data_IF_663057403560
#
_entry.id   IF_663057403560
#
_cell.length_a   1.000
_cell.length_b   1.000
_cell.length_c   1.000
_cell.angle_alpha   90.00
_cell.angle_beta   90.00
_cell.angle_gamma   90.00
#
_symmetry.space_group_name_H-M   'P 1'
#
loop_
_entity.id
_entity.type
_entity.pdbx_description
1 polymer ?
#
# COMPACT_ATOMS: atom_id res chain seq x y z
N UNK A 1 -64.79 -11.18 13.19
CA UNK A 1 -63.88 -9.97 13.20
C UNK A 1 -62.67 -10.53 14.22
N UNK A 2 -61.43 -10.08 13.28
CA UNK A 2 -60.19 -10.58 14.31
C UNK A 2 -59.34 -10.35 13.34
N UNK A 3 -59.23 -9.54 12.00
CA UNK A 3 -57.62 -9.65 11.64
C UNK A 3 -56.70 -8.95 12.50
N UNK A 4 -55.35 -9.18 12.32
CA UNK A 4 -54.19 -8.48 12.65
C UNK A 4 -53.37 -8.72 13.71
N UNK A 5 -52.43 -9.77 13.90
CA UNK A 5 -51.05 -10.22 14.54
C UNK A 5 -50.02 -9.96 13.48
N UNK A 6 -50.74 -10.24 11.95
CA UNK A 6 -49.36 -10.86 11.12
C UNK A 6 -48.85 -9.58 10.62
N UNK A 7 -48.91 -8.38 11.01
CA UNK A 7 -48.21 -7.01 10.03
C UNK A 7 -46.98 -6.92 10.79
N UNK A 8 -46.64 -7.16 12.13
CA UNK A 8 -45.66 -6.53 13.12
C UNK A 8 -44.55 -7.43 12.89
N UNK A 9 -44.47 -9.25 12.50
CA UNK A 9 -43.28 -9.85 12.52
C UNK A 9 -42.92 -9.59 11.19
N UNK A 10 -43.38 -8.59 9.71
CA UNK A 10 -42.73 -8.12 8.58
C UNK A 10 -41.72 -7.20 8.77
N UNK A 11 -42.17 -6.24 9.87
CA UNK A 11 -41.47 -5.06 10.03
C UNK A 11 -39.81 -5.64 10.69
N UNK A 12 -40.03 -6.33 11.37
CA UNK A 12 -38.93 -7.17 12.13
C UNK A 12 -37.70 -7.98 11.60
N UNK A 13 -38.28 -8.66 10.53
CA UNK A 13 -37.11 -9.19 9.76
C UNK A 13 -36.52 -8.47 8.49
N UNK A 14 -36.93 -6.95 8.52
CA UNK A 14 -36.17 -6.17 7.47
C UNK A 14 -35.37 -5.05 7.98
N UNK A 15 -34.80 -5.23 9.04
CA UNK A 15 -34.00 -4.48 9.83
C UNK A 15 -32.23 -5.51 10.09
N UNK A 16 -32.74 -6.59 9.81
CA UNK A 16 -31.37 -7.16 9.57
C UNK A 16 -30.44 -6.89 8.49
N UNK A 17 -30.75 -6.80 7.07
CA UNK A 17 -30.23 -6.51 5.89
C UNK A 17 -29.21 -5.73 5.57
N UNK A 18 -28.87 -4.79 6.63
CA UNK A 18 -28.43 -3.65 6.70
C UNK A 18 -27.17 -3.34 7.53
N UNK A 19 -26.87 -4.49 8.18
CA UNK A 19 -25.67 -4.50 9.12
C UNK A 19 -24.43 -5.50 8.36
N UNK A 20 -23.59 -5.04 7.42
CA UNK A 20 -22.89 -5.98 7.05
C UNK A 20 -21.82 -6.08 8.51
N UNK A 21 -21.70 -7.82 8.61
CA UNK A 21 -21.18 -8.04 10.27
C UNK A 21 -19.83 -7.10 10.06
N UNK A 22 -19.19 -6.38 11.31
CA UNK A 22 -18.06 -5.93 11.36
C UNK A 22 -16.90 -7.07 11.09
N UNK A 23 -17.48 -8.56 11.33
CA UNK A 23 -16.25 -9.67 11.20
C UNK A 23 -16.22 -9.84 9.63
N UNK A 24 -16.83 -9.34 8.64
CA UNK A 24 -16.24 -9.56 7.60
C UNK A 24 -15.57 -8.07 6.97
N UNK A 25 -15.88 -7.22 7.56
CA UNK A 25 -15.16 -5.65 6.97
C UNK A 25 -13.38 -6.31 7.66
N UNK A 26 -13.56 -6.35 9.20
CA UNK A 26 -11.83 -6.65 9.33
C UNK A 26 -11.14 -8.07 8.69
N UNK A 27 -11.94 -9.13 8.64
CA UNK A 27 -11.21 -10.06 7.48
C UNK A 27 -10.48 -9.07 6.22
N UNK A 28 -11.78 -8.68 5.59
CA UNK A 28 -11.48 -8.06 4.67
C UNK A 28 -10.07 -7.30 4.51
N UNK A 29 -9.87 -6.36 5.75
CA UNK A 29 -8.68 -5.68 6.04
C UNK A 29 -7.44 -6.31 6.18
N UNK A 30 -7.59 -7.49 6.55
CA UNK A 30 -6.62 -8.54 7.29
C UNK A 30 -6.05 -8.82 5.89
N UNK A 31 -6.79 -9.90 5.19
CA UNK A 31 -6.30 -10.07 3.80
C UNK A 31 -5.81 -8.78 2.76
N UNK A 32 -5.97 -7.55 3.17
CA UNK A 32 -5.58 -6.72 2.32
C UNK A 32 -4.12 -5.76 3.21
N UNK A 33 -3.82 -5.86 4.74
CA UNK A 33 -2.92 -5.79 5.14
C UNK A 33 -1.84 -6.57 5.11
N UNK A 34 -2.17 -8.30 4.71
CA UNK A 34 -1.48 -9.19 4.83
C UNK A 34 -0.65 -9.44 2.84
N UNK A 35 -1.65 -9.14 2.11
CA UNK A 35 -0.46 -8.03 0.90
C UNK A 35 0.00 -7.44 0.76
N UNK A 36 0.09 -6.00 1.32
CA UNK A 36 0.18 -5.08 1.56
C UNK A 36 2.01 -5.29 2.41
N UNK A 37 1.91 -6.63 3.53
CA UNK A 37 3.17 -6.19 4.11
C UNK A 37 4.10 -7.50 3.12
N UNK A 38 3.67 -7.96 2.17
CA UNK A 38 4.04 -9.04 1.53
C UNK A 38 4.69 -7.86 0.36
N UNK A 39 4.01 -7.00 -0.58
CA UNK A 39 4.64 -6.41 -1.39
C UNK A 39 5.64 -4.93 -0.71
N UNK A 40 5.28 -4.61 0.62
CA UNK A 40 6.87 -3.84 1.24
C UNK A 40 7.61 -4.04 1.33
N UNK A 41 8.10 -6.04 1.88
CA UNK A 41 9.08 -6.84 2.31
C UNK A 41 9.94 -6.86 0.41
N UNK A 42 9.24 -6.85 -0.56
CA UNK A 42 9.67 -6.94 -2.02
C UNK A 42 10.23 -5.63 -2.00
N UNK A 43 9.15 -4.73 -1.79
CA UNK A 43 10.10 -3.32 -2.46
C UNK A 43 10.84 -2.94 -1.48
N UNK A 44 11.49 -3.10 -0.14
CA UNK A 44 12.91 -3.54 0.95
C UNK A 44 13.81 -3.90 -0.17
N UNK A 45 13.80 -5.20 -0.39
CA UNK A 45 14.83 -5.69 -1.28
C UNK A 45 15.22 -4.97 -2.52
N UNK A 46 13.87 -4.77 -3.56
CA UNK A 46 14.21 -4.66 -4.61
C UNK A 46 14.83 -2.59 -4.60
N UNK A 47 14.07 -2.42 -4.03
CA UNK A 47 14.20 -0.87 -4.67
C UNK A 47 15.92 -0.52 -4.08
N UNK A 48 16.00 -0.69 -3.05
CA UNK A 48 17.89 -0.31 -2.63
C UNK A 48 18.74 -0.88 -3.79
N UNK A 49 18.97 -1.87 -4.20
CA UNK A 49 19.11 -3.08 -5.87
C UNK A 49 19.12 -2.30 -6.90
N UNK A 50 18.28 -1.59 -6.90
CA UNK A 50 18.04 -0.36 -8.25
C UNK A 50 18.41 0.96 -7.76
N UNK A 51 18.25 1.42 -7.00
CA UNK A 51 19.11 2.61 -6.89
C UNK A 51 20.74 2.47 -7.06
N UNK A 52 21.28 1.19 -6.00
CA UNK A 52 22.73 0.81 -6.47
C UNK A 52 23.19 0.85 -7.76
N UNK A 53 22.06 -0.14 -8.60
CA UNK A 53 22.05 -0.39 -10.00
C UNK A 53 22.52 1.36 -10.82
N UNK A 54 21.72 2.06 -10.57
CA UNK A 54 21.46 3.88 -11.00
C UNK A 54 22.44 4.59 -10.47
N UNK A 55 22.96 4.09 -9.76
CA UNK A 55 23.74 5.37 -8.61
C UNK A 55 24.79 5.89 -9.34
N UNK A 56 24.41 7.57 -9.02
CA UNK A 56 24.84 8.73 -9.95
C UNK A 56 24.09 9.58 -10.77
N UNK A 57 22.73 8.67 -11.34
CA UNK A 57 21.89 9.37 -12.26
C UNK A 57 20.82 9.80 -11.56
N UNK A 58 19.66 10.16 -12.48
CA UNK A 58 18.75 11.23 -11.95
C UNK A 58 17.80 9.77 -11.69
N UNK A 59 17.79 8.76 -12.24
CA UNK A 59 16.77 7.31 -12.17
C UNK A 59 17.41 6.77 -10.43
N UNK A 60 18.56 6.53 -10.64
CA UNK A 60 18.88 6.49 -8.94
C UNK A 60 18.91 7.12 -8.20
N UNK A 61 18.59 8.72 -7.93
CA UNK A 61 18.00 9.32 -6.99
C UNK A 61 16.70 9.47 -6.66
N UNK A 62 15.70 8.64 -7.93
CA UNK A 62 14.29 8.37 -7.68
C UNK A 62 14.23 7.08 -7.06
N UNK A 63 15.12 6.27 -7.41
CA UNK A 63 14.81 4.75 -6.28
C UNK A 63 15.60 5.31 -5.23
N UNK A 64 16.86 6.00 -5.12
CA UNK A 64 16.69 5.84 -3.59
C UNK A 64 15.63 6.84 -2.61
N UNK A 65 15.18 7.97 -2.88
CA UNK A 65 13.99 8.49 -2.35
C UNK A 65 13.04 7.42 -2.02
N UNK A 66 12.66 6.78 -3.36
CA UNK A 66 11.49 5.17 -2.76
C UNK A 66 12.08 4.54 -1.55
N UNK A 67 13.32 4.33 -1.87
CA UNK A 67 14.16 3.27 -0.41
C UNK A 67 13.97 4.13 0.55
N UNK A 68 14.38 5.20 0.76
CA UNK A 68 13.93 5.88 1.78
C UNK A 68 12.50 5.83 2.55
N UNK A 69 11.79 6.45 1.95
CA UNK A 69 10.44 6.08 1.66
C UNK A 69 9.91 4.56 2.47
N UNK A 70 10.56 3.52 1.65
CA UNK A 70 10.12 2.04 2.44
C UNK A 70 11.31 1.92 4.00
N UNK A 71 11.73 2.64 4.01
CA UNK A 71 12.74 2.42 5.05
C UNK A 71 12.13 2.97 6.31
N UNK A 72 11.75 4.75 6.31
CA UNK A 72 11.00 5.30 7.42
C UNK A 72 9.96 4.79 8.02
N UNK A 73 8.86 4.06 6.76
CA UNK A 73 7.87 3.29 7.34
C UNK A 73 7.35 2.39 8.36
N UNK A 74 8.80 1.46 7.81
CA UNK A 74 8.77 -0.56 8.61
C UNK A 74 8.69 -0.24 10.05
N UNK A 75 8.60 0.91 11.13
CA UNK A 75 8.51 0.57 12.37
C UNK A 75 6.56 0.83 12.62
N UNK A 76 6.39 1.46 11.79
CA UNK A 76 4.56 1.57 11.46
C UNK A 76 3.89 0.53 11.10
N UNK A 77 4.51 -0.08 9.87
CA UNK A 77 3.66 -1.53 9.54
C UNK A 77 4.20 -2.81 10.28
N UNK A 78 5.57 -2.99 10.78
CA UNK A 78 5.61 -3.59 11.89
C UNK A 78 4.77 -3.37 13.22
N UNK A 79 4.13 -2.28 13.88
CA UNK A 79 3.79 -2.32 14.71
C UNK A 79 2.29 -3.05 14.41
N UNK A 80 1.35 -2.23 13.06
CA UNK A 80 0.14 -3.12 12.76
C UNK A 80 0.05 -4.44 12.61
N UNK A 81 1.30 -4.91 11.88
CA UNK A 81 1.70 -6.03 11.81
C UNK A 81 1.77 -7.27 13.02
N UNK A 82 2.07 -6.41 14.07
CA UNK A 82 2.17 -6.89 15.59
C UNK A 82 1.00 -6.99 16.50
N UNK A 83 0.13 -6.34 16.36
CA UNK A 83 -1.04 -6.01 16.46
C UNK A 83 -2.16 -7.02 15.98
N UNK A 84 -2.21 -7.29 14.74
CA UNK A 84 -2.75 -8.08 13.75
C UNK A 84 -2.71 -9.50 13.88
N UNK A 85 -1.12 -9.55 14.83
CA UNK A 85 -0.81 -11.20 14.94
C UNK A 85 -0.07 -11.63 13.63
N UNK A 86 0.29 -11.13 12.03
CA UNK A 86 0.52 -11.13 11.41
C UNK A 86 1.98 -11.23 11.43
N UNK A 87 2.58 -12.51 12.03
CA UNK A 87 3.87 -12.41 12.46
C UNK A 87 4.13 -12.56 10.86
N UNK A 88 5.59 -11.72 10.37
CA UNK A 88 6.31 -11.68 9.46
C UNK A 88 7.90 -11.46 9.64
N UNK A 89 8.29 -12.58 9.31
CA UNK A 89 10.10 -13.02 9.35
C UNK A 89 10.83 -12.98 7.74
N UNK A 90 9.44 -12.59 6.97
CA UNK A 90 10.69 -12.33 5.32
C UNK A 90 10.60 -11.71 4.54
N UNK A 91 12.11 -11.70 3.86
CA UNK A 91 12.22 -11.22 2.92
C UNK A 91 11.21 -11.07 1.54
N UNK A 92 11.43 -9.99 0.60
CA UNK A 92 10.75 -10.22 -0.79
C UNK A 92 10.65 -11.38 -1.67
N UNK A 93 11.90 -12.61 -1.20
CA UNK A 93 12.32 -14.04 -1.40
C UNK A 93 12.32 -13.75 -2.71
N UNK A 94 11.88 -15.25 -3.73
CA UNK A 94 11.49 -15.55 -4.98
C UNK A 94 11.17 -14.12 -5.87
N UNK A 95 10.24 -13.55 -5.49
CA UNK A 95 9.02 -12.43 -6.16
C UNK A 95 10.17 -10.98 -6.27
N UNK A 96 11.10 -11.01 -5.00
CA UNK A 96 12.16 -9.81 -5.29
C UNK A 96 13.30 -10.12 -6.37
N UNK A 97 14.07 -11.38 -6.65
CA UNK A 97 14.75 -11.48 -7.25
C UNK A 97 13.62 -11.11 -9.07
N UNK A 98 12.70 -12.50 -9.01
CA UNK A 98 12.28 -12.52 -10.38
C UNK A 98 12.10 -11.18 -10.82
N UNK A 99 11.68 -9.91 -9.81
CA UNK A 99 11.41 -8.34 -10.20
C UNK A 99 12.82 -7.45 -10.52
N UNK A 100 13.78 -8.10 -9.67
CA UNK A 100 14.97 -7.60 -10.34
C UNK A 100 15.49 -8.29 -11.40
N UNK A 101 15.43 -9.25 -11.89
CA UNK A 101 15.80 -9.60 -12.91
C UNK A 101 15.36 -9.45 -14.60
N UNK A 102 13.81 -9.18 -13.93
CA UNK A 102 12.94 -8.24 -14.69
C UNK A 102 13.60 -6.80 -15.13
N UNK A 103 13.17 -6.07 -14.08
CA UNK A 103 14.10 -4.98 -14.29
C UNK A 103 15.51 -4.45 -15.08
N UNK A 104 16.17 -5.29 -15.17
CA UNK A 104 17.93 -5.64 -15.95
C UNK A 104 17.40 -5.71 -16.88
N UNK A 105 16.86 -6.47 -17.58
CA UNK A 105 16.42 -6.94 -18.76
C UNK A 105 15.80 -5.73 -19.85
N UNK A 106 14.94 -5.33 -19.05
CA UNK A 106 13.54 -4.51 -19.80
C UNK A 106 13.08 -3.48 -18.70
N UNK A 107 14.31 -2.69 -18.77
CA UNK A 107 14.24 -1.40 -17.18
C UNK A 107 12.87 -0.56 -17.39
N UNK A 108 12.37 -0.29 -18.78
CA UNK A 108 11.40 0.91 -19.29
C UNK A 108 9.95 -0.13 -19.27
N UNK A 109 10.40 -0.93 -19.27
CA UNK A 109 9.29 -2.04 -19.19
C UNK A 109 8.82 -2.21 -18.01
N UNK A 110 9.53 -2.44 -17.12
CA UNK A 110 9.32 -2.88 -15.67
C UNK A 110 8.98 -1.85 -15.02
N UNK A 111 9.40 0.19 -14.98
CA UNK A 111 8.67 1.01 -14.70
C UNK A 111 7.61 1.15 -14.96
N UNK A 112 7.04 1.16 -16.24
CA UNK A 112 6.03 0.74 -16.70
C UNK A 112 4.94 -0.09 -16.15
N UNK A 113 5.17 -1.10 -16.00
CA UNK A 113 4.73 -2.31 -15.40
C UNK A 113 4.17 -1.65 -13.80
N UNK A 114 5.33 -1.32 -12.98
CA UNK A 114 5.07 -0.74 -11.79
C UNK A 114 4.48 0.34 -11.65
N UNK A 115 4.43 1.35 -12.47
CA UNK A 115 3.33 2.59 -12.94
C UNK A 115 1.60 2.14 -12.89
N UNK A 116 1.62 1.18 -13.62
CA UNK A 116 0.44 0.52 -13.75
C UNK A 116 -0.28 -0.67 -12.94
N UNK A 117 0.71 -1.30 -12.32
CA UNK A 117 0.10 -1.78 -10.98
C UNK A 117 -0.06 -1.60 -9.61
N UNK A 118 0.61 -0.33 -9.25
CA UNK A 118 0.36 0.77 -8.22
C UNK A 118 -0.53 1.39 -8.22
N UNK A 119 -1.35 1.73 -9.66
CA UNK A 119 -2.66 2.80 -10.09
C UNK A 119 -3.82 1.67 -9.69
N UNK A 120 -3.56 0.22 -10.05
CA UNK A 120 -4.50 -0.80 -10.10
C UNK A 120 -4.71 -1.25 -8.34
N UNK A 121 -3.30 -1.21 -7.89
CA UNK A 121 -3.67 -1.35 -6.23
C UNK A 121 -3.79 -0.48 -5.33
N UNK A 122 -3.66 0.77 -5.80
CA UNK A 122 -4.41 1.49 -5.14
C UNK A 122 -5.97 1.76 -5.50
N UNK A 123 -6.44 1.45 -6.31
CA UNK A 123 -7.87 1.22 -6.43
C UNK A 123 -8.69 0.65 -5.66
N UNK A 124 -7.74 -0.92 -5.62
CA UNK A 124 -8.14 -2.06 -4.68
C UNK A 124 -8.37 -1.69 -3.03
N UNK A 125 -7.39 -1.17 -2.46
CA UNK A 125 -6.48 -0.56 -1.49
C UNK A 125 -8.36 0.61 -0.69
N UNK A 126 -8.80 1.49 -1.67
CA UNK A 126 -9.55 2.35 -1.82
C UNK A 126 -11.12 1.46 -1.20
N UNK A 127 -11.14 0.20 -1.96
CA UNK A 127 -11.90 -0.43 -1.82
C UNK A 127 -12.36 -1.38 -1.12
N UNK A 128 -11.34 -1.50 0.01
CA UNK A 128 -11.24 -2.54 1.12
C UNK A 128 -11.96 -1.73 2.50
N UNK A 129 -13.01 -2.42 2.93
CA UNK A 129 -14.15 -1.65 3.88
C UNK A 129 -13.40 -0.88 5.23
N UNK A 130 -13.72 0.14 5.63
CA UNK A 130 -13.18 0.68 6.77
C UNK A 130 -12.89 0.24 7.86
N UNK A 131 -11.54 -0.18 8.28
CA UNK A 131 -11.59 -1.26 9.57
C UNK A 131 -12.52 -0.25 11.18
N UNK A 132 -12.20 -1.06 12.00
CA UNK A 132 -13.88 -1.17 13.01
C UNK A 132 -12.92 0.02 14.02
N UNK A 133 -11.50 -0.08 14.32
CA UNK A 133 -11.01 1.02 15.27
C UNK A 133 -10.10 1.49 14.52
N UNK A 134 -10.41 3.63 15.66
CA UNK A 134 -9.74 4.30 14.95
C UNK A 134 -8.07 4.15 14.63
N UNK A 135 -7.03 3.19 15.27
CA UNK A 135 -5.58 3.63 14.94
C UNK A 135 -5.52 2.95 13.97
N UNK A 136 -6.01 1.51 13.93
CA UNK A 136 -6.28 0.75 12.40
C UNK A 136 -6.96 1.86 11.59
N UNK A 137 -7.76 2.55 11.28
CA UNK A 137 -8.31 3.52 10.25
C UNK A 137 -7.24 4.58 10.00
N UNK A 138 -6.85 5.52 11.22
CA UNK A 138 -5.22 6.02 10.63
C UNK A 138 -4.48 5.79 10.11
N UNK A 139 -3.94 4.20 10.23
CA UNK A 139 -3.10 3.54 9.84
C UNK A 139 -3.63 3.38 8.16
N UNK A 140 -4.30 3.06 8.02
CA UNK A 140 -4.98 2.23 6.25
C UNK A 140 -5.29 3.85 5.80
N UNK A 141 -5.54 4.67 6.34
CA UNK A 141 -5.59 6.05 5.66
C UNK A 141 -4.23 6.74 5.23
N UNK A 142 -3.47 6.27 6.02
CA UNK A 142 -2.06 6.46 5.38
C UNK A 142 -1.25 5.66 4.32
N UNK A 143 -1.54 4.10 4.51
CA UNK A 143 -1.36 3.44 3.37
C UNK A 143 -1.45 3.77 2.39
N UNK A 144 -3.03 4.07 1.94
CA UNK A 144 -3.98 4.92 1.07
C UNK A 144 -3.12 6.16 0.35
N UNK A 145 -2.76 6.99 1.65
CA UNK A 145 -1.55 8.19 0.64
C UNK A 145 -0.65 8.04 0.73
N UNK A 146 0.11 6.89 1.06
CA UNK A 146 1.70 7.10 0.47
C UNK A 146 1.26 5.61 -1.44
N UNK A 147 0.31 5.32 -1.04
CA UNK A 147 0.31 4.40 -2.56
C UNK A 147 0.01 5.68 -3.21
N UNK A 148 -0.96 6.73 -2.89
CA UNK A 148 -1.09 7.93 -3.70
C UNK A 148 -0.02 8.82 -4.44
N UNK A 149 0.85 8.59 -3.15
CA UNK A 149 2.39 9.50 -3.75
C UNK A 149 3.12 8.46 -4.60
N UNK A 150 3.16 6.69 -4.04
CA UNK A 150 3.81 6.32 -5.26
C UNK A 150 3.67 5.91 -6.74
N UNK A 151 1.61 6.33 -6.57
CA UNK A 151 1.31 6.56 -7.81
C UNK A 151 2.06 7.58 -9.28
N UNK A 152 2.06 8.79 -8.05
CA UNK A 152 2.24 10.09 -8.77
C UNK A 152 3.84 9.95 -9.57
N UNK A 153 4.36 9.68 -8.11
CA UNK A 153 6.36 9.77 -8.52
C UNK A 153 6.11 8.04 -9.20
N UNK A 154 5.58 7.11 -9.46
CA UNK A 154 5.97 6.22 -10.54
C UNK A 154 5.06 6.48 -12.20
N UNK A 155 4.29 7.50 -12.08
CA UNK A 155 3.46 7.98 -12.97
C UNK A 155 4.90 9.11 -14.30
N UNK A 156 5.40 10.14 -12.96
CA UNK A 156 6.35 10.73 -12.83
C UNK A 156 7.93 9.98 -14.00
N UNK A 157 7.77 9.05 -13.20
CA UNK A 157 9.01 8.06 -13.68
C UNK A 157 9.25 7.31 -14.86
N UNK A 158 7.55 6.91 -15.22
CA UNK A 158 7.37 6.30 -16.53
C UNK A 158 7.70 7.28 -17.70
N UNK A 159 7.42 8.44 -17.53
CA UNK A 159 7.40 9.43 -18.62
C UNK A 159 9.08 9.74 -18.41
N UNK A 160 10.22 9.50 -17.52
CA UNK A 160 11.53 9.95 -17.59
C UNK A 160 11.77 10.66 -16.75
N UNK A 161 10.73 11.31 -15.89
CA UNK A 161 10.70 12.63 -15.04
C UNK A 161 11.22 11.72 -13.76
N UNK A 162 12.88 11.63 -13.69
CA UNK A 162 12.94 10.77 -12.23
C UNK A 162 13.05 11.81 -11.35
N UNK A 163 13.73 12.90 -11.58
CA UNK A 163 13.76 14.51 -10.74
C UNK A 163 12.80 14.44 -9.90
N UNK A 164 11.50 14.82 -10.32
CA UNK A 164 10.23 15.03 -10.57
C UNK A 164 9.79 14.21 -9.14
N UNK A 165 9.69 12.45 -10.00
CA UNK A 165 9.39 11.66 -9.29
C UNK A 165 10.11 11.28 -7.73
N UNK A 166 11.13 11.67 -7.86
CA UNK A 166 12.19 11.37 -6.71
C UNK A 166 12.19 12.64 -5.40
N UNK A 167 11.23 14.13 -6.06
CA UNK A 167 11.25 15.39 -5.67
C UNK A 167 9.53 14.60 -4.77
N UNK A 168 8.79 14.38 -5.48
CA UNK A 168 7.60 13.60 -4.89
C UNK A 168 7.25 12.81 -3.53
N UNK A 169 8.51 11.85 -3.37
CA UNK A 169 8.56 11.19 -2.23
C UNK A 169 9.58 11.25 -1.55
N UNK A 170 10.07 12.59 -1.58
CA UNK A 170 10.84 13.14 -0.51
C UNK A 170 10.42 13.64 0.27
N UNK A 171 9.22 15.41 -0.94
CA UNK A 171 8.95 15.61 0.18
C UNK A 171 7.58 14.76 1.39
N UNK A 172 7.05 14.22 0.27
CA UNK A 172 6.17 13.01 1.70
C UNK A 172 7.04 12.59 2.55
N UNK A 173 8.42 12.15 2.33
CA UNK A 173 9.15 11.33 4.04
C UNK A 173 9.14 12.71 4.94
N UNK A 174 9.32 13.99 4.48
CA UNK A 174 9.96 15.08 5.04
C UNK A 174 8.16 15.34 5.95
N UNK A 175 7.40 15.36 5.30
CA UNK A 175 5.99 16.27 5.95
C UNK A 175 5.56 14.60 7.08
N UNK A 176 5.56 13.44 6.20
CA UNK A 176 5.22 12.45 7.72
C UNK A 176 6.16 12.16 8.63
N UNK A 177 7.27 12.23 8.41
CA UNK A 177 8.63 12.15 9.57
C UNK A 177 9.10 12.90 9.89
N UNK A 178 8.94 13.92 9.71
CA UNK A 178 9.48 15.44 9.96
C UNK A 178 11.41 15.14 9.50
N UNK A 179 11.43 14.77 8.49
CA UNK A 179 13.05 14.03 8.02
C UNK A 179 13.65 15.52 7.52
N UNK A 180 14.73 15.67 7.09
CA UNK A 180 15.28 16.84 6.42
C UNK A 180 15.11 16.23 4.67
N UNK A 181 14.76 17.62 4.11
CA UNK A 181 15.17 17.26 2.66
C UNK A 181 16.39 16.83 2.12
N UNK A 182 16.68 15.45 1.47
CA UNK A 182 17.97 15.45 1.11
C UNK A 182 17.95 16.04 -0.78
#
# INVERSE_FOLDING_TARGET
>A
MLRQPLKHLVHMLCLLALVRPAVADDAAYLAALDKELDNRAVALDVVPALAERHAGTAQGRFWSAYAVLEAAQLPRYQAQARRHDLQRTRSGGFKAQASLAFSWLQEKAFVKMLANATADYLAERQAVPRPGDAETQAFWAYVIEQERVQVEALAQAREGDYDAAAATLQRFVAEQFNAPLQ
#
